data_IF_558840879030
#
_entry.id   IF_558840879030
#
_cell.length_a   1.000
_cell.length_b   1.000
_cell.length_c   1.000
_cell.angle_alpha   90.00
_cell.angle_beta   90.00
_cell.angle_gamma   90.00
#
_symmetry.space_group_name_H-M   'P 1'
#
loop_
_entity.id
_entity.type
_entity.pdbx_description
1 polymer ?
#
# COMPACT_ATOMS: atom_id res chain seq x y z
N UNK A 1 -15.78 -17.70 10.83
CA UNK A 1 -15.78 -16.59 10.27
C UNK A 1 -15.24 -15.15 11.20
N UNK A 2 -15.95 -15.35 12.82
CA UNK A 2 -15.15 -14.05 13.37
C UNK A 2 -13.57 -14.21 13.59
N UNK A 3 -13.21 -15.85 14.24
CA UNK A 3 -11.87 -16.28 14.61
C UNK A 3 -10.89 -16.25 13.32
N UNK A 4 -11.24 -16.56 12.07
CA UNK A 4 -10.56 -15.90 10.46
C UNK A 4 -10.44 -14.61 10.32
N UNK A 5 -11.08 -13.93 10.70
CA UNK A 5 -11.02 -12.46 10.59
C UNK A 5 -10.12 -12.21 11.61
N UNK A 6 -10.53 -12.50 12.77
CA UNK A 6 -9.46 -11.96 14.01
C UNK A 6 -8.09 -12.21 13.80
N UNK A 7 -7.92 -13.27 12.61
CA UNK A 7 -6.61 -14.31 12.56
C UNK A 7 -5.61 -13.29 11.43
N UNK A 8 -6.95 -12.56 10.81
CA UNK A 8 -6.22 -11.82 9.49
C UNK A 8 -5.59 -10.44 10.22
N UNK A 9 -6.38 -9.87 10.77
CA UNK A 9 -6.90 -8.65 11.08
C UNK A 9 -5.74 -8.11 12.54
N UNK A 10 -5.95 -9.11 13.47
CA UNK A 10 -4.69 -8.84 15.00
C UNK A 10 -3.45 -8.59 14.97
N UNK A 11 -2.72 -9.42 14.02
CA UNK A 11 -1.36 -9.38 13.51
C UNK A 11 -0.85 -7.83 12.92
N UNK A 12 -2.00 -7.31 12.00
CA UNK A 12 -1.61 -6.32 11.77
C UNK A 12 -1.78 -4.94 12.30
N UNK A 13 -2.70 -5.04 13.08
CA UNK A 13 -2.81 -4.54 13.95
C UNK A 13 -2.17 -4.65 16.05
N UNK A 14 -1.90 -5.33 16.08
CA UNK A 14 -0.72 -5.91 17.14
C UNK A 14 0.59 -5.31 16.80
N UNK A 15 0.92 -6.12 15.65
CA UNK A 15 2.39 -5.06 15.49
C UNK A 15 2.72 -3.59 15.13
N UNK A 16 1.76 -3.47 14.30
CA UNK A 16 1.46 -1.42 14.48
C UNK A 16 1.52 -1.05 15.90
N UNK A 17 0.25 -1.65 16.71
CA UNK A 17 0.23 -1.50 17.75
C UNK A 17 1.49 -1.10 18.54
N UNK A 18 2.38 -2.43 18.89
CA UNK A 18 3.43 -2.29 19.16
C UNK A 18 4.58 -0.83 19.10
N UNK A 19 4.78 -1.09 17.60
CA UNK A 19 5.24 0.10 16.92
C UNK A 19 4.74 1.74 17.62
N UNK A 20 3.54 1.85 17.74
CA UNK A 20 2.70 2.78 18.23
C UNK A 20 3.16 2.99 19.19
N UNK A 21 3.02 2.23 20.16
CA UNK A 21 3.38 2.24 21.60
C UNK A 21 5.39 2.70 22.34
N UNK A 22 6.12 2.07 21.14
CA UNK A 22 7.06 2.15 20.77
C UNK A 22 7.68 3.69 20.49
N UNK A 23 6.81 3.98 19.80
CA UNK A 23 6.68 5.75 19.10
C UNK A 23 6.30 6.91 20.41
N UNK A 24 5.37 6.17 21.35
CA UNK A 24 4.92 6.89 21.87
C UNK A 24 5.79 7.37 23.35
N UNK A 25 6.37 5.68 23.80
CA UNK A 25 7.49 5.80 25.06
C UNK A 25 8.35 6.40 23.87
N UNK A 26 8.94 7.54 23.28
CA UNK A 26 10.09 7.77 22.90
C UNK A 26 11.37 7.29 22.68
N UNK A 27 11.03 5.45 22.59
CA UNK A 27 12.00 4.60 22.78
C UNK A 27 12.82 4.75 21.13
N UNK A 28 14.60 4.38 20.85
CA UNK A 28 15.25 4.83 20.13
C UNK A 28 14.70 3.85 19.10
N UNK A 29 14.28 4.99 17.96
CA UNK A 29 14.12 3.89 16.57
C UNK A 29 14.39 5.27 15.40
N UNK A 30 15.27 5.20 14.65
CA UNK A 30 15.78 5.47 13.62
C UNK A 30 14.83 5.12 12.21
N UNK A 31 13.59 6.08 11.94
CA UNK A 31 12.75 5.69 11.06
C UNK A 31 13.34 6.13 9.46
N UNK A 32 14.28 6.67 9.26
CA UNK A 32 15.28 6.91 8.27
C UNK A 32 15.66 5.56 7.61
N UNK A 33 16.13 5.20 8.89
CA UNK A 33 16.86 4.10 8.78
C UNK A 33 16.25 2.65 8.46
N UNK A 34 15.27 2.80 8.86
CA UNK A 34 14.41 1.51 9.05
C UNK A 34 13.77 1.29 7.67
N UNK A 35 13.07 2.22 7.15
CA UNK A 35 12.53 2.40 6.35
C UNK A 35 13.02 2.43 4.99
N UNK A 36 14.63 2.64 5.14
CA UNK A 36 15.60 2.47 4.20
C UNK A 36 15.86 0.57 3.88
N UNK A 37 16.08 0.64 4.60
CA UNK A 37 16.55 -1.28 5.19
C UNK A 37 15.19 -1.75 4.61
N UNK A 38 13.65 -1.51 4.86
CA UNK A 38 12.79 -2.01 4.59
C UNK A 38 12.78 -1.62 2.96
N UNK A 39 12.66 -0.53 2.30
CA UNK A 39 12.42 -0.40 0.93
C UNK A 39 13.44 -0.76 -0.10
N UNK A 40 14.30 -1.23 0.65
CA UNK A 40 16.00 -0.89 -0.75
C UNK A 40 16.41 -2.64 -0.48
N UNK A 41 16.29 -3.43 0.84
CA UNK A 41 16.45 -4.43 1.09
C UNK A 41 15.57 -5.75 0.91
N UNK A 42 14.89 -5.42 2.53
CA UNK A 42 13.69 -6.45 2.69
C UNK A 42 12.64 -6.41 1.87
N UNK A 43 12.07 -5.51 1.31
CA UNK A 43 10.76 -5.46 0.19
C UNK A 43 11.32 -5.74 -1.01
N UNK A 44 12.24 -5.93 -1.63
CA UNK A 44 12.96 -6.11 -2.91
C UNK A 44 13.21 -7.56 -2.94
N UNK A 45 13.77 -8.06 -1.78
CA UNK A 45 13.86 -9.48 -1.37
C UNK A 45 12.65 -10.76 -0.78
N UNK A 46 11.37 -9.85 -0.78
CA UNK A 46 10.22 -10.58 -0.36
C UNK A 46 10.10 -10.20 -1.99
N UNK A 47 9.57 -9.58 -2.79
CA UNK A 47 9.23 -9.42 -4.12
C UNK A 47 10.18 -10.36 -5.09
N UNK A 48 11.04 -10.82 -5.07
CA UNK A 48 12.06 -11.81 -5.36
C UNK A 48 11.79 -13.11 -5.07
N UNK A 49 12.09 -13.24 -3.91
CA UNK A 49 11.54 -14.71 -3.21
C UNK A 49 9.85 -15.35 -3.61
N UNK A 50 8.74 -14.40 -3.62
CA UNK A 50 7.61 -14.53 -3.40
C UNK A 50 7.71 -14.89 -5.19
N UNK A 51 7.76 -13.66 -6.16
CA UNK A 51 7.59 -14.63 -7.44
C UNK A 51 8.33 -15.61 -7.99
N UNK A 52 9.68 -15.44 -7.51
CA UNK A 52 10.14 -17.03 -7.78
C UNK A 52 9.66 -18.14 -7.20
N UNK A 53 9.19 -18.00 -6.24
CA UNK A 53 8.80 -19.38 -6.00
C UNK A 53 7.17 -19.76 -6.23
N UNK A 54 6.36 -19.03 -6.96
CA UNK A 54 5.33 -18.66 -7.07
C UNK A 54 4.75 -19.73 -8.39
N UNK A 55 3.49 -20.52 -8.46
CA UNK A 55 3.06 -20.40 -9.41
C UNK A 55 1.78 -19.83 -10.19
N UNK A 56 2.03 -18.36 -9.75
CA UNK A 56 1.30 -17.44 -10.22
C UNK A 56 1.23 -17.36 -11.83
N UNK A 57 0.19 -16.75 -12.65
CA UNK A 57 0.67 -17.01 -14.03
C UNK A 57 0.82 -15.11 -14.47
N UNK A 58 1.50 -15.16 -15.59
CA UNK A 58 2.04 -14.14 -15.77
C UNK A 58 0.79 -13.37 -16.46
N UNK A 59 0.04 -13.87 -16.90
CA UNK A 59 -1.94 -12.92 -17.19
C UNK A 59 -2.23 -13.19 -16.19
N UNK A 60 -2.40 -13.23 -15.19
CA UNK A 60 -3.09 -13.02 -13.66
C UNK A 60 -2.01 -12.02 -13.15
N UNK A 61 -0.48 -11.70 -13.35
CA UNK A 61 -0.18 -10.14 -12.81
C UNK A 61 -0.67 -9.07 -13.80
N UNK A 62 -0.58 -9.43 -14.83
CA UNK A 62 -0.63 -8.75 -16.30
C UNK A 62 -2.29 -7.54 -15.70
N UNK A 63 -3.01 -8.91 -15.75
CA UNK A 63 -4.40 -8.44 -15.79
C UNK A 63 -4.62 -7.38 -14.46
N UNK A 64 -3.81 -8.10 -13.09
CA UNK A 64 -3.78 -7.15 -11.75
C UNK A 64 -2.67 -6.07 -12.43
N UNK A 65 -1.91 -5.89 -12.87
CA UNK A 65 -1.31 -4.47 -13.06
C UNK A 65 -2.00 -3.58 -13.94
N UNK A 66 -3.26 -3.87 -14.69
CA UNK A 66 -4.16 -3.32 -15.86
C UNK A 66 -5.16 -2.60 -14.62
N UNK A 67 -5.47 -3.80 -14.06
CA UNK A 67 -6.74 -3.43 -13.14
C UNK A 67 -6.24 -2.42 -12.40
N UNK A 68 -4.82 -2.37 -11.64
CA UNK A 68 -4.90 -1.11 -10.51
C UNK A 68 -3.90 -0.20 -11.24
N UNK A 69 -4.04 0.08 -12.69
CA UNK A 69 -3.59 0.73 -13.43
C UNK A 69 -4.66 1.99 -13.98
N UNK A 70 -6.11 0.99 -13.68
CA UNK A 70 -6.75 1.60 -13.71
C UNK A 70 -8.08 1.77 -12.68
N UNK A 71 -7.66 1.75 -11.64
CA UNK A 71 -7.84 2.18 -10.02
C UNK A 71 -7.22 3.43 -9.99
N UNK A 72 -6.15 3.95 -10.23
CA UNK A 72 -5.13 5.19 -10.26
C UNK A 72 -6.37 6.10 -11.13
N UNK A 73 -6.29 5.77 -12.16
CA UNK A 73 -7.06 6.63 -13.18
C UNK A 73 -8.54 7.01 -12.41
N UNK A 74 -9.50 5.81 -12.00
CA UNK A 74 -10.76 5.74 -10.90
C UNK A 74 -10.01 7.26 -9.76
N UNK A 75 -8.76 6.67 -9.40
CA UNK A 75 -9.06 7.62 -8.00
C UNK A 75 -8.43 9.15 -8.46
N UNK A 76 -7.83 8.98 -9.64
CA UNK A 76 -7.84 10.53 -10.10
C UNK A 76 -9.00 11.57 -10.43
N UNK A 77 -9.59 10.83 -10.87
CA UNK A 77 -11.03 11.05 -11.76
C UNK A 77 -11.96 11.29 -10.42
N UNK A 78 -12.47 10.67 -9.86
CA UNK A 78 -13.18 10.73 -8.38
C UNK A 78 -12.38 11.76 -7.28
N UNK A 79 -11.18 11.46 -6.98
CA UNK A 79 -10.55 12.05 -5.74
C UNK A 79 -10.63 13.30 -6.50
N UNK A 80 -10.46 13.46 -7.25
CA UNK A 80 -10.31 15.15 -8.39
C UNK A 80 -11.58 16.01 -8.05
N UNK A 81 -12.36 15.45 -8.85
CA UNK A 81 -13.81 15.80 -8.17
C UNK A 81 -14.51 16.03 -7.36
N UNK A 82 -13.78 14.93 -6.10
CA UNK A 82 -14.36 15.35 -5.24
C UNK A 82 -14.03 16.23 -4.54
N UNK A 83 -12.24 16.86 -4.31
CA UNK A 83 -11.59 17.44 -3.90
C UNK A 83 -12.15 19.27 -3.91
N UNK A 84 -12.30 18.66 -5.75
CA UNK A 84 -13.02 20.34 -6.52
C UNK A 84 -14.34 20.52 -5.83
N UNK A 85 -15.55 19.80 -5.85
CA UNK A 85 -16.81 19.82 -5.09
C UNK A 85 -16.79 20.28 -3.53
N UNK A 86 -15.66 19.99 -2.91
CA UNK A 86 -15.19 20.43 -1.72
C UNK A 86 -14.30 21.76 -1.35
N UNK A 87 -13.70 22.32 -2.44
CA UNK A 87 -12.68 23.58 -2.64
C UNK A 87 -11.73 23.08 -2.20
N UNK A 88 -10.87 22.17 -2.12
CA UNK A 88 -9.55 21.29 -1.66
C UNK A 88 -8.53 21.59 -2.49
N UNK A 89 -7.49 21.88 -2.18
CA UNK A 89 -6.07 21.87 -2.57
C UNK A 89 -6.15 20.65 -3.56
N UNK A 90 -5.82 20.96 -5.08
CA UNK A 90 -6.20 19.31 -5.74
C UNK A 90 -3.86 19.15 -4.85
N UNK A 91 -3.13 19.89 -5.19
CA UNK A 91 -1.97 19.93 -4.59
C UNK A 91 -1.77 19.18 -3.33
N UNK A 92 -2.13 19.42 -2.67
CA UNK A 92 -2.28 18.83 -1.35
C UNK A 92 -2.81 17.66 -1.24
N UNK A 93 -3.51 17.74 -1.48
CA UNK A 93 -5.07 16.01 -1.63
C UNK A 93 -4.91 14.97 -2.29
N UNK A 94 -4.32 15.56 -3.44
CA UNK A 94 -4.89 14.69 -5.17
C UNK A 94 -3.95 13.18 -4.81
N UNK A 95 -3.05 13.52 -4.36
CA UNK A 95 -1.86 12.47 -4.19
C UNK A 95 -2.12 11.55 -2.72
N UNK A 96 -2.60 11.94 -1.56
CA UNK A 96 -3.37 11.69 -0.61
C UNK A 96 -4.51 10.70 -0.90
N UNK A 97 -5.19 11.14 -1.79
CA UNK A 97 -6.92 10.58 -2.08
C UNK A 97 -6.15 9.28 -3.66
N UNK A 98 -5.33 9.09 -3.93
CA UNK A 98 -4.92 8.65 -5.03
C UNK A 98 -3.76 7.30 -4.54
N UNK A 99 -3.40 7.36 -3.39
CA UNK A 99 -2.27 6.88 -2.67
C UNK A 99 -2.26 6.01 -1.55
N UNK A 100 -2.71 4.85 -1.76
CA UNK A 100 -2.85 4.34 -0.52
C UNK A 100 -2.12 3.77 0.29
N UNK A 101 -1.92 2.98 1.80
CA UNK A 101 -0.83 2.26 2.03
C UNK A 101 -1.00 0.81 1.68
N UNK A 102 -0.72 0.28 0.49
CA UNK A 102 -0.55 -0.83 -0.18
C UNK A 102 0.49 -1.51 0.53
N UNK A 103 1.58 -0.94 0.60
CA UNK A 103 2.67 -2.03 1.75
C UNK A 103 2.76 -2.38 2.41
N UNK A 104 2.05 -1.20 3.90
CA UNK A 104 2.88 -1.24 4.90
C UNK A 104 1.29 -2.25 5.85
N UNK A 105 0.62 -2.09 5.34
CA UNK A 105 -0.99 -2.40 5.30
C UNK A 105 -1.32 -3.68 4.24
N UNK A 106 -1.29 -3.33 3.14
CA UNK A 106 -2.16 -3.98 2.10
C UNK A 106 -1.30 -4.99 1.93
N UNK A 107 0.11 -5.43 1.85
CA UNK A 107 0.83 -6.80 1.30
C UNK A 107 0.03 -7.62 2.78
N UNK A 108 0.44 -7.41 4.16
CA UNK A 108 -0.05 -7.86 4.84
C UNK A 108 -0.84 -9.10 5.15
N UNK A 109 -1.92 -7.79 4.37
CA UNK A 109 -3.47 -8.53 5.03
C UNK A 109 -4.23 -9.45 3.71
N UNK A 110 -3.40 -8.62 2.47
CA UNK A 110 -3.52 -10.05 1.40
C UNK A 110 -2.84 -11.40 1.46
N UNK A 111 -1.55 -10.86 2.15
CA UNK A 111 -0.67 -12.49 2.58
C UNK A 111 -1.68 -13.05 3.98
N UNK A 112 -1.95 -12.75 4.63
CA UNK A 112 -3.35 -13.16 5.79
C UNK A 112 -4.36 -13.65 5.05
N UNK A 113 -4.80 -12.98 4.25
CA UNK A 113 -6.55 -13.24 3.94
C UNK A 113 -6.60 -14.32 2.73
N UNK A 114 -5.28 -14.14 1.78
CA UNK A 114 -5.61 -15.45 0.55
C UNK A 114 -3.86 -15.97 0.17
N UNK A 115 -3.39 -16.11 1.52
CA UNK A 115 -1.68 -16.96 1.21
C UNK A 115 -0.95 -16.32 0.56
N UNK A 116 -0.26 -17.17 -0.13
CA UNK A 116 0.86 -15.97 -0.85
C UNK A 116 0.38 -16.09 -2.42
N UNK A 117 -0.51 -16.73 -3.09
CA UNK A 117 -1.17 -16.19 -3.92
C UNK A 117 -1.62 -14.66 -3.75
N UNK A 118 -2.14 -14.66 -3.00
CA UNK A 118 -2.67 -12.89 -2.46
C UNK A 118 -1.50 -12.22 -2.45
N UNK A 119 -0.68 -12.37 -1.61
CA UNK A 119 0.95 -11.68 -1.44
C UNK A 119 1.47 -11.51 -2.65
N UNK A 120 1.40 -12.35 -4.12
CA UNK A 120 1.57 -12.02 -5.04
C UNK A 120 0.90 -11.43 -6.28
N UNK A 121 -0.26 -11.27 -5.50
CA UNK A 121 -1.06 -10.34 -6.61
C UNK A 121 -0.99 -9.16 -5.80
N UNK A 122 -1.02 -9.12 -4.23
CA UNK A 122 -0.60 -7.73 -4.01
C UNK A 122 1.17 -7.14 -4.18
N UNK A 123 1.47 -7.85 -4.67
CA UNK A 123 2.75 -7.07 -4.70
C UNK A 123 2.89 -6.45 -5.99
N UNK A 124 2.42 -6.90 -7.39
CA UNK A 124 1.71 -6.66 -8.31
C UNK A 124 1.28 -5.56 -8.70
N UNK A 125 0.40 -4.93 -7.49
CA UNK A 125 -0.59 -3.74 -6.77
C UNK A 125 0.63 -2.63 -6.37
N UNK A 126 1.44 -3.40 -5.61
CA UNK A 126 2.30 -2.73 -4.74
C UNK A 126 3.71 -2.10 -6.01
N UNK A 127 4.08 -3.05 -6.84
CA UNK A 127 4.80 -2.09 -7.71
C UNK A 127 4.14 -1.05 -9.04
N UNK A 128 3.18 -1.19 -9.01
CA UNK A 128 2.35 -0.38 -10.28
C UNK A 128 2.11 0.88 -9.18
N UNK A 129 1.48 1.16 -7.51
CA UNK A 129 1.21 1.80 -6.68
C UNK A 129 2.52 2.50 -6.68
N UNK A 130 3.95 1.77 -6.23
CA UNK A 130 4.90 2.52 -5.86
C UNK A 130 5.50 3.49 -7.18
N UNK A 131 5.65 2.73 -8.51
CA UNK A 131 6.02 3.18 -9.59
C UNK A 131 5.19 4.66 -10.11
N UNK A 132 4.21 4.55 -9.34
CA UNK A 132 2.97 5.82 -9.79
C UNK A 132 3.49 7.11 -8.22
N UNK A 133 3.16 6.58 -7.19
CA UNK A 133 3.75 7.57 -6.46
C UNK A 133 5.03 8.16 -6.73
N UNK A 134 6.45 7.34 -7.07
CA UNK A 134 7.04 8.00 -6.78
C UNK A 134 7.71 8.71 -8.15
N UNK A 135 6.78 8.85 -9.26
CA UNK A 135 6.64 9.65 -10.00
C UNK A 135 5.78 10.71 -10.32
N UNK A 136 4.23 10.40 -10.64
CA UNK A 136 3.13 11.19 -10.99
C UNK A 136 2.89 11.90 -9.93
N UNK A 137 3.11 11.03 -8.36
CA UNK A 137 2.52 11.11 -7.30
C UNK A 137 3.50 12.36 -6.36
N UNK A 138 4.75 12.53 -6.89
CA UNK A 138 5.77 13.40 -6.56
C UNK A 138 5.81 14.67 -7.63
N UNK A 139 5.59 14.17 -8.51
CA UNK A 139 5.16 15.47 -9.57
C UNK A 139 3.58 16.40 -9.25
N UNK A 140 2.66 15.71 -8.98
CA UNK A 140 1.61 16.53 -8.26
C UNK A 140 1.74 17.07 -7.01
N UNK A 141 2.36 17.19 -6.15
CA UNK A 141 2.63 17.67 -4.84
C UNK A 141 3.89 18.60 -5.42
N UNK A 142 4.95 18.23 -5.97
CA UNK A 142 6.19 18.76 -6.22
C UNK A 142 5.92 20.42 -7.04
N UNK A 143 5.18 19.75 -8.12
CA UNK A 143 4.91 20.33 -9.90
C UNK A 143 6.39 19.99 -10.87
N UNK A 144 7.31 19.36 -10.44
CA UNK A 144 7.95 18.91 -11.71
C UNK A 144 8.05 17.27 -11.26
N UNK A 145 8.32 16.99 -12.74
CA UNK A 145 8.66 15.49 -13.21
C UNK A 145 9.88 14.98 -13.58
N UNK A 146 10.21 14.29 -12.28
CA UNK A 146 11.78 13.51 -11.95
C UNK A 146 11.59 12.14 -12.32
N UNK A 147 12.09 11.66 -13.95
CA UNK A 147 12.35 10.61 -13.86
C UNK A 147 13.77 9.41 -13.44
N UNK A 148 14.08 10.46 -12.95
CA UNK A 148 14.89 9.31 -11.94
C UNK A 148 15.23 8.94 -10.99
N UNK A 149 13.99 9.37 -10.04
CA UNK A 149 13.60 8.42 -9.39
C UNK A 149 13.22 7.22 -9.33
N UNK A 150 12.41 7.06 -10.73
CA UNK A 150 11.69 5.45 -10.63
C UNK A 150 13.15 4.71 -11.31
N UNK A 151 14.36 5.22 -11.50
CA UNK A 151 14.88 4.22 -11.96
C UNK A 151 16.56 4.21 -10.98
N UNK A 152 15.83 4.55 -10.07
CA UNK A 152 16.68 4.48 -8.30
C UNK A 152 15.93 3.82 -7.35
N UNK A 153 14.18 3.47 -7.49
CA UNK A 153 13.39 2.33 -6.86
C UNK A 153 14.18 0.92 -6.92
N UNK A 154 14.08 0.44 -6.02
CA UNK A 154 14.85 -0.91 -5.95
C UNK A 154 13.96 -1.77 -6.10
N UNK A 155 12.10 -1.66 -5.59
CA UNK A 155 11.59 -2.34 -5.69
C UNK A 155 10.79 -2.41 -7.06
N UNK A 156 10.98 -1.40 -7.83
CA UNK A 156 10.81 -1.48 -9.36
C UNK A 156 11.41 -2.74 -9.79
N UNK A 157 13.03 -2.15 -9.81
CA UNK A 157 13.87 -3.39 -10.43
C UNK A 157 13.25 -5.20 -9.91
N UNK A 158 13.43 -5.03 -9.01
CA UNK A 158 13.02 -6.22 -8.20
C UNK A 158 11.72 -6.96 -8.59
N UNK A 159 11.19 -6.15 -8.94
CA UNK A 159 9.33 -6.37 -9.85
C UNK A 159 9.54 -7.23 -11.27
N UNK A 160 10.32 -6.40 -11.44
CA UNK A 160 10.65 -6.65 -12.97
C UNK A 160 11.45 -8.06 -13.01
N UNK A 161 12.26 -8.45 -12.39
CA UNK A 161 13.23 -9.22 -11.93
C UNK A 161 12.38 -10.54 -11.69
N UNK A 162 11.55 -10.49 -10.83
CA UNK A 162 10.82 -11.07 -10.34
C UNK A 162 9.99 -11.78 -11.67
N UNK A 163 9.24 -10.51 -11.99
CA UNK A 163 8.26 -10.90 -13.05
C UNK A 163 8.97 -11.81 -14.29
N UNK A 164 10.15 -11.42 -14.47
CA UNK A 164 10.77 -12.61 -15.51
C UNK A 164 11.30 -13.85 -15.04
N UNK A 165 11.72 -13.79 -13.64
CA UNK A 165 11.89 -15.06 -13.72
C UNK A 165 10.62 -15.94 -13.64
N UNK A 166 9.82 -15.13 -13.11
CA UNK A 166 8.41 -16.49 -13.48
C UNK A 166 8.18 -16.69 -14.80
N UNK A 167 8.13 -15.50 -15.68
CA UNK A 167 7.72 -16.00 -16.96
C UNK A 167 8.48 -16.40 -17.43
N UNK A 168 10.13 -16.32 -17.52
CA UNK A 168 10.85 -18.00 -17.64
C UNK A 168 10.51 -19.12 -17.45
N UNK A 169 10.02 -19.32 -15.68
CA UNK A 169 10.36 -20.85 -15.11
C UNK A 169 11.57 -20.68 -14.25
N UNK A 170 12.29 -19.96 -14.24
CA UNK A 170 13.52 -19.96 -13.98
C UNK A 170 13.66 -20.03 -12.22
N UNK A 171 14.20 -21.28 -11.64
CA UNK A 171 14.15 -21.04 -10.43
C UNK A 171 15.23 -20.83 -9.91
N UNK A 172 15.52 -19.99 -8.87
CA UNK A 172 16.82 -19.55 -7.93
C UNK A 172 17.64 -20.91 -7.23
N UNK A 173 19.06 -20.77 -7.05
CA UNK A 173 19.50 -21.41 -6.68
C UNK A 173 19.18 -21.22 -5.12
N UNK A 174 19.01 -22.48 -4.54
CA UNK A 174 18.99 -23.09 -3.16
C UNK A 174 19.28 -21.67 -1.85
N UNK A 175 20.56 -21.37 -2.36
CA UNK A 175 21.31 -20.57 -1.21
C UNK A 175 20.97 -18.84 -1.64
N UNK A 176 20.33 -18.81 -2.38
CA UNK A 176 19.71 -17.81 -2.90
C UNK A 176 18.48 -17.57 -2.72
N UNK A 177 17.71 -18.33 -2.60
CA UNK A 177 15.93 -18.29 -2.70
C UNK A 177 16.14 -18.55 -0.69
N UNK A 178 16.64 -19.09 0.03
CA UNK A 178 17.18 -19.26 1.70
C UNK A 178 17.13 -17.17 1.79
N UNK A 179 18.28 -17.06 1.05
CA UNK A 179 18.89 -15.77 1.76
C UNK A 179 17.50 -14.79 1.52
N UNK A 180 16.86 -14.96 0.46
CA UNK A 180 16.01 -13.68 -0.10
C UNK A 180 14.74 -14.25 0.93
N UNK A 181 14.22 -15.30 1.06
CA UNK A 181 12.96 -15.83 2.06
C UNK A 181 13.59 -14.94 3.40
N UNK A 182 14.78 -15.40 3.87
CA UNK A 182 15.16 -14.89 5.17
C UNK A 182 15.37 -13.08 5.74
N UNK A 183 15.71 -12.52 4.29
CA UNK A 183 15.79 -10.95 4.10
C UNK A 183 14.18 -10.42 3.62
N UNK A 184 13.19 -11.02 3.12
CA UNK A 184 11.94 -11.00 2.35
C UNK A 184 11.02 -11.06 3.79
N UNK A 185 11.52 -12.12 4.63
CA UNK A 185 10.84 -12.41 6.32
C UNK A 185 10.79 -11.31 7.07
N UNK A 186 11.65 -10.35 7.22
CA UNK A 186 11.20 -9.22 7.94
C UNK A 186 10.61 -8.39 7.17
N UNK A 187 10.74 -8.43 6.32
CA UNK A 187 9.64 -7.10 5.43
C UNK A 187 8.32 -6.08 5.72
N UNK A 188 7.55 -7.66 6.60
CA UNK A 188 6.13 -7.03 6.46
C UNK A 188 6.34 -6.92 7.94
N UNK A 189 6.89 -7.28 9.09
CA UNK A 189 7.03 -7.09 10.77
C UNK A 189 7.67 -5.52 10.32
N UNK A 190 8.59 -5.80 9.82
CA UNK A 190 9.10 -4.66 9.50
C UNK A 190 8.71 -3.10 9.28
N UNK A 191 7.92 -3.34 7.94
CA UNK A 191 6.96 -2.07 7.75
C UNK A 191 5.57 -1.96 8.65
N UNK A 192 4.80 -3.10 9.52
CA UNK A 192 4.03 -2.29 10.69
C UNK A 192 4.51 -2.06 11.57
N UNK A 193 5.89 -2.03 12.31
CA UNK A 193 6.37 -1.43 13.64
C UNK A 193 6.69 -0.07 12.97
N UNK A 194 7.24 0.12 11.99
CA UNK A 194 7.60 1.39 11.17
C UNK A 194 6.32 2.39 10.96
N UNK A 195 5.26 1.81 10.18
CA UNK A 195 3.41 2.57 10.33
C UNK A 195 3.50 2.90 11.64
N UNK A 196 3.47 1.91 13.22
CA UNK A 196 3.13 2.21 14.13
C UNK A 196 4.16 3.53 14.52
N UNK A 197 5.19 3.25 14.62
CA UNK A 197 6.08 4.83 15.06
C UNK A 197 5.84 6.20 14.45
N UNK A 198 5.66 5.50 12.99
CA UNK A 198 5.21 7.17 12.41
C UNK A 198 4.04 7.80 12.57
N UNK A 199 3.00 6.70 13.11
CA UNK A 199 1.33 7.24 13.14
C UNK A 199 1.43 7.90 14.63
N UNK A 200 3.14 7.27 15.84
CA UNK A 200 2.82 7.72 16.62
C UNK A 200 3.56 9.35 16.86
N UNK A 201 4.09 9.72 15.77
CA UNK A 201 5.24 10.65 15.59
C UNK A 201 4.19 11.66 14.69
N UNK A 202 2.97 11.62 13.97
CA UNK A 202 2.44 12.30 13.30
C UNK A 202 2.13 13.96 13.50
N UNK A 203 2.16 14.85 13.59
CA UNK A 203 1.38 16.28 14.19
C UNK A 203 0.48 16.21 12.78
N UNK A 204 -0.69 16.50 13.40
CA UNK A 204 -2.40 16.26 13.12
C UNK A 204 -2.42 17.73 13.07
N UNK A 205 -3.01 18.60 12.18
CA UNK A 205 -3.27 19.75 12.76
C UNK A 205 -4.26 20.01 11.53
N UNK A 206 -5.20 20.94 11.24
CA UNK A 206 -6.31 21.08 10.46
C UNK A 206 -7.30 19.81 10.48
N UNK A 207 -7.67 18.91 11.32
CA UNK A 207 -7.75 17.54 11.40
C UNK A 207 -9.70 17.62 10.65
N UNK A 208 -10.10 18.61 10.46
CA UNK A 208 -11.27 18.72 9.73
C UNK A 208 -10.96 18.70 7.96
N UNK A 209 -10.28 19.17 7.20
CA UNK A 209 -9.49 18.95 6.38
C UNK A 209 -8.70 17.39 6.30
N UNK A 210 -8.57 16.55 6.72
CA UNK A 210 -7.84 15.52 7.11
C UNK A 210 -9.12 14.96 7.09
N UNK A 211 -10.14 14.50 7.95
CA UNK A 211 -10.84 14.22 7.81
C UNK A 211 -11.71 14.11 6.84
N UNK A 212 -12.02 14.62 5.92
CA UNK A 212 -12.66 14.82 4.37
C UNK A 212 -12.22 14.28 3.88
N UNK A 213 -10.49 13.99 3.62
CA UNK A 213 -9.96 13.67 2.96
C UNK A 213 -10.08 12.33 3.36
N UNK A 214 -9.80 11.52 4.61
CA UNK A 214 -10.10 10.09 4.96
C UNK A 214 -11.29 9.48 4.80
N UNK A 215 -12.17 10.34 4.96
CA UNK A 215 -13.48 9.35 4.51
C UNK A 215 -13.83 9.50 2.97
N UNK A 216 -13.28 10.69 2.24
CA UNK A 216 -13.39 10.15 1.07
C UNK A 216 -12.70 8.89 0.55
N UNK A 217 -11.16 9.50 0.99
CA UNK A 217 -10.26 8.16 0.22
C UNK A 217 -11.04 6.41 0.36
N UNK A 218 -11.29 6.50 1.59
CA UNK A 218 -11.73 5.25 2.03
C UNK A 218 -13.61 4.69 1.37
N UNK A 219 -13.95 5.71 0.98
CA UNK A 219 -15.35 5.58 0.25
C UNK A 219 -14.82 5.46 -1.44
N UNK A 220 -13.87 6.52 -2.04
CA UNK A 220 -13.66 6.60 -3.47
C UNK A 220 -13.10 4.60 -3.13
N UNK A 221 -11.91 4.75 -2.63
CA UNK A 221 -10.86 3.51 -2.37
C UNK A 221 -12.04 2.20 -2.54
N UNK A 222 -13.05 1.88 -1.87
CA UNK A 222 -13.79 0.98 -1.91
C UNK A 222 -14.77 0.95 -3.16
N UNK A 223 -15.46 1.88 -3.59
CA UNK A 223 -16.46 2.12 -4.36
C UNK A 223 -15.59 2.21 -5.85
N UNK A 224 -14.21 2.57 -6.46
CA UNK A 224 -13.78 2.34 -7.96
C UNK A 224 -13.00 1.35 -7.32
N UNK A 225 -12.44 0.56 -6.84
CA UNK A 225 -11.84 -0.73 -6.62
C UNK A 225 -12.99 -1.60 -6.81
N UNK A 226 -14.16 -2.13 -6.17
CA UNK A 226 -15.22 -2.71 -6.83
C UNK A 226 -15.80 -2.32 -8.34
N UNK A 227 -15.61 -0.93 -8.45
CA UNK A 227 -15.82 -0.69 -9.82
C UNK A 227 -15.40 -1.49 -11.11
N UNK A 228 -14.04 -1.59 -10.47
CA UNK A 228 -12.75 -1.98 -11.99
C UNK A 228 -12.87 -3.49 -11.67
N UNK A 229 -12.73 -3.81 -10.25
CA UNK A 229 -12.95 -5.63 -10.56
C UNK A 229 -14.39 -6.09 -11.26
N UNK A 230 -15.79 -5.55 -10.77
CA UNK A 230 -16.57 -5.95 -11.63
C UNK A 230 -16.39 -5.61 -13.32
N UNK A 231 -15.87 -4.64 -13.68
CA UNK A 231 -16.08 -4.12 -14.93
C UNK A 231 -14.64 -5.17 -15.82
N UNK A 232 -13.55 -5.69 -14.97
CA UNK A 232 -12.92 -7.08 -15.54
C UNK A 232 -13.00 -8.41 -15.24
N UNK A 233 -14.24 -8.01 -14.80
CA UNK A 233 -14.83 -9.75 -14.36
C UNK A 233 -14.01 -10.44 -13.12
N UNK A 234 -12.99 -9.56 -12.52
CA UNK A 234 -12.11 -10.39 -11.40
C UNK A 234 -13.27 -11.33 -10.40
N UNK A 235 -12.53 -12.31 -10.38
CA UNK A 235 -12.75 -13.50 -9.50
C UNK A 235 -11.98 -14.04 -8.85
N UNK A 236 -12.14 -14.76 -7.52
CA UNK A 236 -11.54 -15.29 -6.22
C UNK A 236 -10.47 -13.97 -5.68
N UNK A 237 -9.06 -15.12 -5.45
CA UNK A 237 -8.23 -13.86 -5.05
C UNK A 237 -7.78 -12.43 -5.52
N UNK A 238 -7.83 -12.61 -6.89
CA UNK A 238 -7.84 -11.71 -7.73
C UNK A 238 -8.37 -10.62 -7.17
N UNK A 239 -9.82 -10.62 -7.17
CA UNK A 239 -10.70 -9.44 -6.70
C UNK A 239 -11.18 -9.30 -5.51
N UNK A 240 -10.24 -9.78 -4.42
CA UNK A 240 -10.46 -9.72 -3.55
C UNK A 240 -9.63 -8.97 -2.87
N UNK A 241 -7.85 -9.32 -3.80
CA UNK A 241 -7.04 -8.21 -3.24
C UNK A 241 -7.20 -6.50 -3.85
N UNK A 242 -7.85 -6.56 -5.00
CA UNK A 242 -8.13 -5.37 -5.93
C UNK A 242 -8.60 -4.61 -4.79
N UNK A 243 -9.77 -5.09 -4.20
CA UNK A 243 -10.68 -4.17 -3.48
C UNK A 243 -10.04 -4.30 -2.19
N UNK A 244 -9.13 -5.21 -1.59
CA UNK A 244 -8.89 -4.55 -0.47
C UNK A 244 -7.63 -4.06 -0.47
N UNK A 245 -6.94 -4.07 -1.58
CA UNK A 245 -5.62 -2.89 -2.20
C UNK A 245 -6.25 -1.08 -1.92
N UNK A 246 -7.16 -1.04 -2.81
CA UNK A 246 -8.14 -0.21 -3.19
C UNK A 246 -8.62 1.14 -2.16
N UNK A 247 -9.40 -0.25 -0.92
CA UNK A 247 -9.83 0.18 0.25
C UNK A 247 -8.55 0.64 1.36
N UNK A 248 -7.29 0.98 0.89
CA UNK A 248 -6.52 0.70 2.20
C UNK A 248 -6.49 2.31 1.99
N UNK A 249 -6.21 2.89 3.73
CA UNK A 249 -6.49 4.08 4.07
C UNK A 249 -5.35 4.75 3.33
N UNK A 250 -5.15 6.11 3.82
CA UNK A 250 -3.97 7.04 2.94
C UNK A 250 -2.36 6.65 3.61
N UNK A 251 -1.62 6.39 2.68
CA UNK A 251 -0.32 5.98 2.85
C UNK A 251 0.49 7.24 3.25
N UNK A 252 1.29 6.51 4.45
CA UNK A 252 2.20 7.67 5.51
C UNK A 252 3.29 7.95 4.81
N UNK A 253 3.66 7.70 3.65
CA UNK A 253 4.65 8.48 2.50
C UNK A 253 4.08 10.06 2.14
N UNK A 254 2.60 9.97 2.12
CA UNK A 254 2.07 11.20 1.35
C UNK A 254 2.36 12.19 2.39
N UNK A 255 2.77 11.97 3.88
CA UNK A 255 2.48 13.36 4.90
C UNK A 255 4.58 13.24 4.42
N UNK A 256 5.17 12.31 4.03
CA UNK A 256 6.73 13.00 3.67
C UNK A 256 6.51 14.17 2.51
N UNK A 257 6.22 13.36 1.75
CA UNK A 257 5.57 14.63 0.39
C UNK A 257 5.47 15.74 0.71
N UNK A 258 4.03 15.65 1.36
CA UNK A 258 3.94 17.21 1.72
C UNK A 258 4.03 17.72 2.61
N UNK A 259 5.19 17.14 3.63
CA UNK A 259 6.14 18.09 4.54
C UNK A 259 7.58 18.49 3.71
N UNK A 260 7.97 17.83 2.63
CA UNK A 260 8.72 17.99 2.00
C UNK A 260 8.91 19.14 1.04
N UNK A 261 7.71 19.17 0.30
CA UNK A 261 7.41 19.98 -0.43
C UNK A 261 6.26 21.09 -0.33
N UNK A 262 5.94 21.54 1.42
CA UNK A 262 4.74 22.29 2.12
C UNK A 262 3.98 22.27 1.62
N UNK A 263 3.39 21.07 1.28
CA UNK A 263 1.66 21.12 1.01
C UNK A 263 0.87 20.94 1.94
N UNK A 264 0.43 21.86 2.80
CA UNK A 264 -0.40 21.06 4.26
C UNK A 264 -0.09 19.88 5.05
N UNK A 265 0.98 19.90 5.39
CA UNK A 265 1.73 18.91 6.26
C UNK A 265 0.71 18.42 7.26
N UNK A 266 0.16 19.06 7.81
CA UNK A 266 -0.27 18.63 9.45
C UNK A 266 -1.83 18.33 8.67
N UNK A 267 -2.54 18.40 7.48
CA UNK A 267 -4.10 18.23 7.18
C UNK A 267 -3.16 16.73 6.66
N UNK A 268 -2.59 16.64 5.89
CA UNK A 268 -2.38 15.35 5.28
C UNK A 268 -2.05 14.32 6.76
N UNK A 269 -1.43 14.52 7.35
CA UNK A 269 -1.06 14.45 8.25
C UNK A 269 -2.49 13.67 9.30
N UNK A 270 -3.47 14.43 9.41
CA UNK A 270 -4.75 14.45 10.35
C UNK A 270 -5.62 13.22 9.03
N UNK A 271 -5.08 13.27 7.82
CA UNK A 271 -5.96 12.50 6.74
C UNK A 271 -5.26 10.96 6.63
N UNK A 272 -3.84 10.70 7.18
CA UNK A 272 -3.13 9.69 7.52
C UNK A 272 -3.67 8.82 8.90
N UNK A 273 -3.39 9.52 9.79
CA UNK A 273 -4.22 8.81 10.99
C UNK A 273 -5.55 8.79 11.23
N UNK A 274 -6.67 9.90 10.75
CA UNK A 274 -8.41 9.52 10.60
C UNK A 274 -7.98 8.31 9.71
N UNK A 275 -7.90 8.03 8.50
CA UNK A 275 -7.52 7.10 7.56
C UNK A 275 -7.63 6.27 8.34
N UNK A 276 -6.52 5.72 8.95
CA UNK A 276 -5.92 4.52 9.93
C UNK A 276 -6.70 3.90 10.42
N UNK A 277 -7.30 5.29 11.57
CA UNK A 277 -8.50 4.51 12.77
C UNK A 277 -9.63 4.56 12.06
N UNK A 278 -10.13 4.86 11.25
CA UNK A 278 -11.55 4.64 10.43
C UNK A 278 -10.83 3.39 9.66
N UNK A 279 -10.09 2.51 9.39
CA UNK A 279 -9.92 1.24 9.09
C UNK A 279 -9.81 0.19 10.07
N UNK A 280 -9.60 0.59 11.52
CA UNK A 280 -9.92 -0.71 12.45
C UNK A 280 -11.09 -1.30 11.98
N UNK A 281 -12.18 0.00 11.97
CA UNK A 281 -13.53 -0.67 11.65
C UNK A 281 -13.84 -1.28 10.17
N UNK A 282 -13.78 -0.22 9.74
CA UNK A 282 -13.79 -1.05 7.79
C UNK A 282 -13.23 -1.49 7.41
N UNK A 283 -12.00 -2.66 7.63
CA UNK A 283 -11.26 -3.75 7.21
C UNK A 283 -11.96 -5.02 7.79
N UNK A 284 -12.51 -5.32 9.23
CA UNK A 284 -12.99 -6.42 8.85
C UNK A 284 -14.64 -6.57 8.01
N UNK A 285 -15.02 -5.48 8.02
CA UNK A 285 -16.17 -5.51 7.25
C UNK A 285 -16.35 -5.42 5.69
N UNK A 286 -14.85 -4.93 5.43
CA UNK A 286 -14.40 -5.07 3.86
C UNK A 286 -14.01 -6.76 3.59
N UNK A 287 -12.64 -7.28 4.38
CA UNK A 287 -12.59 -8.44 4.63
C UNK A 287 -13.75 -9.52 4.28
N UNK A 288 -14.72 -9.60 5.42
CA UNK A 288 -15.95 -10.50 4.67
C UNK A 288 -16.96 -10.09 3.46
N UNK A 289 -16.95 -9.13 3.24
CA UNK A 289 -17.03 -8.53 1.67
C UNK A 289 -16.45 -9.15 0.93
N UNK A 290 -14.90 -8.87 0.78
CA UNK A 290 -13.99 -9.18 -0.35
C UNK A 290 -14.33 -10.93 -0.19
N UNK A 291 -14.02 -11.85 1.12
CA UNK A 291 -14.17 -13.26 1.20
C UNK A 291 -15.00 -13.77 1.00
N UNK A 292 -16.83 -13.02 0.97
CA UNK A 292 -17.72 -14.08 0.87
C UNK A 292 -18.42 -14.46 -0.31
N UNK A 293 -16.92 -13.96 -1.39
CA UNK A 293 -17.80 -14.61 -2.75
C UNK A 293 -16.45 -15.50 -3.21
N UNK A 294 -15.59 -16.14 -2.58
CA UNK A 294 -14.70 -17.11 -2.47
C UNK A 294 -14.97 -18.45 -2.84
#
# INVERSE_FOLDING_TARGET
>A
MIAELAAIIAPVFLIAGIGFVWGRMKLPFDTATITAIATNVSTPALILATLAGLKVTASALSEMMLAVALTLVGFGLAGGLALLLCRMSLRAFLTPMMMANVGNMGLPLCLFAFGEEGLALGIACFAVNAAWHFTGGIAMVSGRMTFRTIMRTPVIHASLIGIALMATGTALPAWMQNTLDVLGGIAIPLMLIALGVSLASLEARSLREGAVVAVLRLIAGFAVGLGVAELLGLEGAARGVLIIQSAMPVAVFNYLFAATYEQRPGAVAGSVLISTAISFVSLPLLLVFAMDRF
#
